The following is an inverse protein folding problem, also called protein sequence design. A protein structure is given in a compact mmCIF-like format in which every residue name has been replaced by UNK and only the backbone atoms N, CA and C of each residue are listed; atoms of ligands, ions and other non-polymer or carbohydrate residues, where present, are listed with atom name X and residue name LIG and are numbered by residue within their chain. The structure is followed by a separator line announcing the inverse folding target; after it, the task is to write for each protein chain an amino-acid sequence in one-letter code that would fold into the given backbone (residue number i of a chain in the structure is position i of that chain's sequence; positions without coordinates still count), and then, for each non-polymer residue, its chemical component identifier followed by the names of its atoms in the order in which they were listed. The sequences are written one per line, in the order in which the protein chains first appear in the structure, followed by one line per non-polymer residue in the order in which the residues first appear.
data_IF_902425176501
#
_entry.id   IF_902425176501
#
_cell.length_a   1.000
_cell.length_b   1.000
_cell.length_c   1.000
_cell.angle_alpha   90.00
_cell.angle_beta   90.00
_cell.angle_gamma   90.00
#
_symmetry.space_group_name_H-M   'P 1'
#
loop_
_entity.id
_entity.type
_entity.pdbx_description
1 polymer ?
#
# COMPACT_ATOMS: atom_id res chain seq x y z
N UNK A 1 10.61 24.63 4.76
CA UNK A 1 10.20 23.62 3.77
C UNK A 1 9.12 22.61 4.41
N UNK A 2 7.93 22.62 4.10
CA UNK A 2 6.95 22.02 4.90
C UNK A 2 7.13 20.47 3.73
N UNK A 3 7.19 19.42 3.54
CA UNK A 3 6.71 18.81 2.64
C UNK A 3 5.76 17.24 3.65
N UNK A 4 4.17 17.25 2.32
CA UNK A 4 3.65 16.62 2.88
C UNK A 4 4.12 15.03 2.32
N UNK A 5 3.21 14.22 3.18
CA UNK A 5 3.70 13.12 2.97
C UNK A 5 2.18 12.18 2.36
N UNK A 6 2.09 11.67 1.03
CA UNK A 6 1.18 11.02 0.83
C UNK A 6 1.33 9.18 0.72
N UNK A 7 0.66 9.02 1.28
CA UNK A 7 0.77 6.89 1.65
C UNK A 7 -0.36 6.38 1.12
N UNK A 8 -0.20 5.71 0.30
CA UNK A 8 -1.26 4.06 -0.30
C UNK A 8 -0.65 3.31 0.20
N UNK A 9 -2.01 2.98 0.89
CA UNK A 9 -2.04 1.65 1.67
C UNK A 9 -2.26 0.20 0.77
N UNK A 10 -2.26 -0.60 0.62
CA UNK A 10 -3.18 -1.42 -0.40
C UNK A 10 -3.07 -3.26 0.68
N UNK A 11 -4.10 -3.41 0.96
CA UNK A 11 -4.62 -4.56 2.30
C UNK A 11 -5.30 -5.02 1.01
N UNK A 12 -5.38 -6.42 1.71
CA UNK A 12 -6.07 -7.86 1.39
C UNK A 12 -6.94 -7.65 2.87
N UNK A 13 -8.09 -7.30 2.45
CA UNK A 13 -9.81 -7.39 3.24
C UNK A 13 -10.49 -8.77 2.74
N UNK A 14 -10.98 -9.85 3.64
CA UNK A 14 -11.18 -10.71 3.56
C UNK A 14 -13.04 -10.75 4.33
N UNK A 15 -13.85 -10.39 4.02
CA UNK A 15 -14.90 -10.01 4.54
C UNK A 15 -16.11 -11.49 4.33
N UNK A 16 -15.24 -11.58 6.01
CA UNK A 16 -15.81 -12.94 6.65
C UNK A 16 -17.17 -12.40 7.05
N UNK A 17 -18.45 -12.16 6.63
CA UNK A 17 -19.57 -11.74 6.80
C UNK A 17 -19.97 -12.37 8.28
N UNK A 18 -19.78 -12.08 9.19
CA UNK A 18 -20.22 -12.38 10.82
C UNK A 18 -20.62 -10.78 11.30
N UNK A 19 -21.91 -11.17 11.04
CA UNK A 19 -22.76 -9.81 11.70
C UNK A 19 -22.92 -10.48 13.38
N UNK A 20 -22.01 -9.94 14.26
CA UNK A 20 -21.91 -9.90 15.37
C UNK A 20 -22.27 -8.30 15.73
N UNK A 21 -23.49 -7.95 15.78
CA UNK A 21 -24.30 -6.77 16.44
C UNK A 21 -23.60 -6.96 17.78
N UNK A 22 -22.50 -6.04 18.05
CA UNK A 22 -21.76 -5.84 19.67
C UNK A 22 -21.75 -4.49 19.77
N UNK A 23 -22.87 -3.72 20.91
CA UNK A 23 -22.33 -2.43 21.11
C UNK A 23 -21.53 -1.66 21.66
N UNK A 24 -21.09 -0.49 20.79
CA UNK A 24 -19.91 0.33 21.23
C UNK A 24 -19.25 0.85 21.55
N UNK A 25 -18.21 0.03 22.23
CA UNK A 25 -16.87 0.12 23.00
C UNK A 25 -16.49 1.45 22.89
N UNK A 26 -15.65 1.72 24.05
CA UNK A 26 -14.70 3.09 23.30
C UNK A 26 -13.58 2.67 22.70
N UNK A 27 -13.40 3.38 21.44
CA UNK A 27 -12.10 3.11 20.63
C UNK A 27 -10.61 3.09 21.07
N UNK A 28 -10.69 1.51 21.64
CA UNK A 28 -9.30 1.32 21.14
C UNK A 28 -8.65 1.38 20.01
N UNK A 29 -7.49 1.68 20.05
CA UNK A 29 -7.00 2.29 18.70
C UNK A 29 -7.65 0.81 17.36
N UNK A 30 -8.06 1.36 16.57
CA UNK A 30 -8.10 0.70 15.67
C UNK A 30 -6.87 -0.47 14.86
N UNK A 31 -6.49 -1.46 15.44
CA UNK A 31 -6.02 -2.71 14.95
C UNK A 31 -5.89 -2.48 13.49
N UNK A 32 -4.97 -2.21 12.02
CA UNK A 32 -4.89 -2.46 11.02
C UNK A 32 -5.79 -3.93 10.82
N UNK A 33 -6.37 -3.76 9.59
CA UNK A 33 -7.25 -5.28 9.61
C UNK A 33 -6.34 -6.49 9.06
N UNK A 34 -5.15 -6.24 8.36
CA UNK A 34 -3.99 -6.91 8.04
C UNK A 34 -3.37 -7.63 9.25
N UNK A 35 -2.98 -6.90 10.23
CA UNK A 35 -2.01 -7.08 11.69
C UNK A 35 -3.22 -7.87 12.58
N UNK A 36 -4.48 -8.26 12.48
CA UNK A 36 -5.26 -9.46 13.42
C UNK A 36 -4.92 -10.94 12.72
N UNK A 37 -4.52 -11.41 13.84
CA UNK A 37 -4.07 -13.11 13.28
C UNK A 37 -5.47 -13.32 13.09
N UNK A 38 -5.00 -14.32 12.36
CA UNK A 38 -6.25 -14.99 10.88
C UNK A 38 -6.37 -14.21 10.11
N UNK A 39 -5.96 -13.17 9.67
CA UNK A 39 -5.74 -12.19 8.21
C UNK A 39 -5.34 -12.91 7.61
N UNK A 40 -6.37 -12.99 6.17
CA UNK A 40 -6.01 -13.65 5.27
C UNK A 40 -4.01 -12.77 4.30
N UNK A 41 -3.41 -13.54 3.71
CA UNK A 41 -2.15 -13.03 3.00
C UNK A 41 -2.59 -13.38 1.63
N UNK A 42 -1.95 -12.53 0.47
CA UNK A 42 -2.25 -12.65 -1.00
C UNK A 42 -1.57 -13.71 -1.56
N UNK A 43 -1.54 -14.83 -2.40
CA UNK A 43 -1.01 -15.90 -2.93
C UNK A 43 0.04 -15.51 -3.66
N UNK A 44 0.62 -14.92 -2.79
CA UNK A 44 2.48 -14.60 -3.95
C UNK A 44 3.33 -14.06 -2.22
N UNK A 45 4.42 -14.87 -2.47
CA UNK A 45 5.47 -14.26 -1.65
C UNK A 45 5.96 -12.53 -2.05
N UNK A 46 6.69 -12.31 -1.34
CA UNK A 46 7.57 -10.93 -1.94
C UNK A 46 8.50 -11.11 -3.02
N UNK A 47 8.89 -11.79 -3.10
CA UNK A 47 10.00 -12.67 -4.72
C UNK A 47 9.44 -12.74 -5.61
N UNK A 48 8.00 -13.85 -5.38
CA UNK A 48 7.49 -13.93 -6.49
C UNK A 48 6.70 -12.20 -6.99
N UNK A 49 6.45 -12.15 -6.17
CA UNK A 49 5.77 -10.65 -6.55
C UNK A 49 6.44 -9.26 -7.22
N UNK A 50 7.50 -9.50 -7.10
CA UNK A 50 8.73 -8.73 -7.22
C UNK A 50 9.13 -9.20 -8.51
N UNK A 51 9.30 -10.24 -9.08
CA UNK A 51 10.20 -10.78 -10.14
C UNK A 51 8.70 -11.16 -11.10
N UNK A 52 7.24 -10.82 -10.62
CA UNK A 52 6.55 -10.92 -11.84
C UNK A 52 6.12 -9.58 -11.99
N UNK A 53 6.48 -8.62 -10.65
CA UNK A 53 5.75 -6.93 -11.58
C UNK A 53 7.11 -6.79 -12.68
N UNK A 54 8.56 -7.19 -12.09
CA UNK A 54 9.55 -6.31 -12.99
C UNK A 54 9.39 -6.58 -14.24
N UNK A 55 9.13 -8.39 -14.60
CA UNK A 55 9.09 -8.92 -15.79
C UNK A 55 7.94 -7.74 -16.10
N UNK A 56 6.57 -7.72 -15.59
CA UNK A 56 5.44 -6.85 -16.42
C UNK A 56 5.81 -5.26 -16.22
N UNK A 57 6.70 -4.49 -15.54
CA UNK A 57 6.58 -3.24 -16.05
C UNK A 57 8.30 -2.96 -15.79
N UNK A 58 8.98 -3.66 -16.88
CA UNK A 58 10.45 -3.40 -16.99
C UNK A 58 11.00 -1.80 -17.30
N UNK A 59 10.01 -0.72 -17.22
CA UNK A 59 10.65 0.79 -16.89
C UNK A 59 10.05 1.09 -15.63
N UNK A 60 9.44 -0.24 -14.78
CA UNK A 60 9.48 0.44 -13.29
C UNK A 60 9.80 -0.42 -12.43
N UNK A 61 11.15 -0.91 -12.31
CA UNK A 61 11.77 -1.95 -11.51
C UNK A 61 11.31 -1.42 -10.60
N UNK A 62 11.55 -2.72 -9.71
CA UNK A 62 11.63 -2.69 -8.12
C UNK A 62 12.79 -2.93 -7.41
N UNK A 63 13.88 -2.68 -7.10
CA UNK A 63 14.74 -2.93 -5.99
C UNK A 63 14.20 -4.11 -5.01
N UNK A 64 15.16 -5.22 -4.58
CA UNK A 64 14.87 -5.75 -3.23
C UNK A 64 14.53 -5.10 -2.50
N UNK A 65 13.45 -6.44 -2.14
CA UNK A 65 12.93 -5.89 -0.27
C UNK A 65 13.64 -6.25 0.81
N UNK A 66 14.08 -5.71 1.39
CA UNK A 66 15.31 -6.04 2.57
C UNK A 66 14.18 -5.92 3.89
N UNK A 67 14.33 -6.52 4.58
CA UNK A 67 14.32 -6.58 6.04
C UNK A 67 14.49 -5.45 6.37
N UNK A 68 12.71 -4.74 7.56
CA UNK A 68 13.16 -3.69 8.20
C UNK A 68 13.38 -4.08 9.85
N UNK A 69 14.21 -3.16 10.43
CA UNK A 69 14.26 -3.87 12.21
C UNK A 69 13.07 -3.99 12.93
N UNK A 70 12.84 -4.54 13.69
CA UNK A 70 12.42 -6.13 14.32
C UNK A 70 11.09 -5.19 14.89
N UNK A 71 11.07 -3.91 15.29
CA UNK A 71 10.53 -3.69 16.31
C UNK A 71 9.11 -3.30 16.26
N UNK A 72 8.87 -3.80 15.35
CA UNK A 72 6.94 -3.49 14.63
C UNK A 72 6.93 -5.40 14.24
N UNK A 73 8.05 -6.17 14.25
CA UNK A 73 7.79 -7.30 14.24
C UNK A 73 6.71 -8.34 15.16
N UNK A 74 6.09 -8.94 14.46
CA UNK A 74 5.02 -9.73 15.61
C UNK A 74 5.53 -11.14 15.43
N UNK A 75 5.40 -12.39 16.17
CA UNK A 75 5.39 -13.47 16.33
C UNK A 75 4.81 -14.21 14.80
N UNK A 76 4.20 -13.70 14.32
CA UNK A 76 3.23 -14.01 12.70
C UNK A 76 3.76 -13.28 11.74
N UNK A 77 4.18 -11.79 12.02
CA UNK A 77 4.44 -10.51 11.26
C UNK A 77 5.99 -10.71 10.71
N UNK A 78 6.44 -9.99 9.93
CA UNK A 78 7.38 -9.73 9.92
C UNK A 78 7.55 -8.08 8.20
N UNK A 79 8.43 -7.37 8.57
CA UNK A 79 8.21 -6.42 7.70
C UNK A 79 9.90 -6.43 6.56
N UNK A 80 9.44 -5.46 5.56
CA UNK A 80 10.34 -5.54 4.34
C UNK A 80 10.11 -4.46 3.90
N UNK A 81 10.90 -3.20 3.21
CA UNK A 81 11.20 -2.19 2.22
C UNK A 81 11.94 -2.54 1.41
N UNK A 82 11.32 -1.43 -0.06
CA UNK A 82 12.66 -1.10 -1.05
C UNK A 82 12.57 -0.22 -1.13
N UNK A 83 13.29 0.52 -1.21
CA UNK A 83 13.78 2.36 -2.33
C UNK A 83 13.38 2.25 -3.84
N UNK A 84 12.59 2.83 -3.98
CA UNK A 84 12.12 2.82 -5.81
C UNK A 84 12.83 4.10 -6.05
N UNK A 85 13.28 5.35 -4.93
CA UNK A 85 13.73 6.52 -5.49
C UNK A 85 13.74 7.56 -4.03
N UNK A 86 13.96 8.42 -4.41
CA UNK A 86 14.56 9.39 -3.18
C UNK A 86 13.01 9.30 -2.26
N UNK A 87 12.47 9.68 -2.88
CA UNK A 87 11.08 10.34 -2.91
C UNK A 87 9.64 8.95 -2.59
N UNK A 88 10.01 7.63 -2.89
CA UNK A 88 9.42 6.67 -2.83
C UNK A 88 9.82 4.94 -2.78
N UNK A 89 8.73 5.01 -2.15
CA UNK A 89 9.40 3.69 -0.89
C UNK A 89 8.47 2.50 -0.98
N UNK A 90 8.36 1.54 -1.57
CA UNK A 90 6.93 0.23 -1.15
C UNK A 90 7.87 -0.29 0.37
N UNK A 91 6.83 -0.19 0.91
CA UNK A 91 6.97 -0.62 2.44
C UNK A 91 6.22 -2.29 2.51
N UNK A 92 5.86 -3.61 2.44
CA UNK A 92 5.39 -4.82 2.99
C UNK A 92 5.28 -5.35 4.46
N UNK A 93 3.99 -5.17 4.78
CA UNK A 93 3.93 -6.54 6.30
C UNK A 93 3.79 -8.20 5.30
N UNK A 94 4.33 -9.19 5.97
CA UNK A 94 4.63 -10.65 5.55
C UNK A 94 4.25 -11.41 6.17
N UNK A 95 3.42 -12.41 5.81
CA UNK A 95 3.45 -13.74 6.81
C UNK A 95 4.86 -14.21 7.31
N UNK A 96 4.52 -14.67 8.77
CA UNK A 96 6.42 -15.10 8.66
C UNK A 96 6.80 -16.26 8.73
N UNK A 97 7.44 -16.76 7.58
CA UNK A 97 7.87 -17.74 7.73
C UNK A 97 7.62 -18.34 6.08
N UNK A 98 6.40 -18.02 5.39
CA UNK A 98 6.21 -18.41 3.96
C UNK A 98 6.88 -16.70 3.47
N UNK A 99 6.60 -15.65 3.98
CA UNK A 99 6.78 -14.29 3.03
C UNK A 99 5.86 -14.06 2.24
N UNK A 100 4.20 -14.57 2.36
CA UNK A 100 3.55 -14.43 1.76
C UNK A 100 2.90 -12.66 1.90
N UNK A 101 2.36 -11.65 1.04
CA UNK A 101 2.43 -10.22 1.11
C UNK A 101 0.75 -10.11 2.10
N UNK A 102 1.32 -9.66 3.05
CA UNK A 102 -0.64 -9.48 3.75
C UNK A 102 -0.92 -7.93 3.76
N UNK A 103 0.46 -7.07 3.57
CA UNK A 103 -0.08 -5.33 3.10
C UNK A 103 0.64 -4.94 2.03
N UNK A 104 0.92 -4.07 1.17
CA UNK A 104 1.48 -3.15 0.39
C UNK A 104 1.61 -1.62 0.71
N UNK A 105 2.44 -0.62 1.23
CA UNK A 105 2.47 0.30 1.47
C UNK A 105 3.18 0.95 0.14
N UNK A 106 2.62 2.20 -0.63
CA UNK A 106 3.67 2.90 -0.87
C UNK A 106 3.69 4.30 -0.91
N UNK A 107 4.88 5.08 -0.42
CA UNK A 107 5.24 6.13 0.56
C UNK A 107 5.92 7.29 -0.36
N UNK A 108 5.07 7.99 -0.81
CA UNK A 108 5.43 9.29 -1.58
C UNK A 108 6.13 10.86 -1.14
N UNK A 109 7.09 11.01 -1.16
CA UNK A 109 7.49 12.17 -0.42
C UNK A 109 7.55 13.23 -1.51
N UNK A 110 6.43 14.30 -1.79
CA UNK A 110 6.49 15.51 -2.57
C UNK A 110 7.82 16.42 -2.65
N UNK A 111 8.29 16.27 -3.62
CA UNK A 111 9.55 17.33 -3.53
C UNK A 111 8.88 18.94 -4.26
N UNK A 112 9.44 19.67 -3.71
CA UNK A 112 9.20 21.45 -4.22
C UNK A 112 10.56 21.92 -5.38
N UNK A 113 10.49 22.34 -6.20
CA UNK A 113 10.90 22.63 -7.63
C UNK A 113 11.33 22.55 -8.75
N UNK A 114 11.78 22.35 -10.01
CA UNK A 114 11.43 22.30 -11.33
C UNK A 114 11.18 20.39 -11.43
N UNK A 115 11.59 19.73 -10.89
CA UNK A 115 11.57 18.15 -10.71
C UNK A 115 10.52 17.51 -10.09
N UNK A 116 9.53 19.01 -9.51
CA UNK A 116 8.10 18.38 -9.03
C UNK A 116 7.14 17.63 -10.02
N UNK A 117 6.88 17.76 -10.84
CA UNK A 117 6.20 17.53 -11.76
C UNK A 117 6.84 15.67 -12.14
N UNK A 118 7.58 15.72 -12.64
CA UNK A 118 8.39 14.70 -12.95
C UNK A 118 8.14 13.56 -12.31
N UNK A 119 8.59 14.19 -11.06
CA UNK A 119 8.38 13.18 -9.67
C UNK A 119 7.52 12.63 -9.28
N UNK A 120 6.16 13.25 -9.44
CA UNK A 120 4.77 13.01 -9.35
C UNK A 120 4.32 11.94 -10.15
N UNK A 121 4.57 12.34 -11.53
CA UNK A 121 4.07 11.79 -12.47
C UNK A 121 4.72 10.30 -12.59
N UNK A 122 5.88 10.46 -11.72
CA UNK A 122 6.75 8.80 -11.56
C UNK A 122 6.32 7.86 -10.76
N UNK A 123 5.72 8.49 -9.55
CA UNK A 123 5.07 8.14 -7.95
C UNK A 123 3.60 7.26 -8.53
N UNK A 124 2.72 8.57 -9.71
CA UNK A 124 2.05 7.68 -10.25
C UNK A 124 1.95 6.81 -10.81
N UNK A 125 2.81 6.15 -11.42
CA UNK A 125 3.06 5.31 -12.28
C UNK A 125 3.16 4.27 -11.63
N UNK A 126 4.24 4.70 -11.05
CA UNK A 126 4.56 3.26 -9.61
C UNK A 126 3.29 2.60 -9.14
N UNK A 127 2.24 3.70 -8.44
CA UNK A 127 1.33 3.34 -7.83
C UNK A 127 0.41 2.79 -8.35
N UNK A 128 0.17 3.03 -9.83
CA UNK A 128 -1.09 2.35 -10.72
C UNK A 128 -0.22 1.01 -11.11
N UNK A 129 0.63 0.79 -11.36
CA UNK A 129 1.07 -0.20 -11.56
C UNK A 129 1.01 -1.35 -10.37
N UNK A 130 1.60 -0.90 -9.04
CA UNK A 130 1.51 -1.87 -8.24
C UNK A 130 -0.04 -1.80 -8.16
N UNK A 131 -0.99 -1.03 -7.64
CA UNK A 131 -2.39 -1.13 -7.83
C UNK A 131 -2.58 -2.48 -8.90
N UNK A 132 -2.54 -2.01 -10.01
CA UNK A 132 -2.97 -3.26 -10.88
C UNK A 132 -2.62 -4.57 -10.82
N UNK A 133 -0.73 -4.51 -10.13
CA UNK A 133 -0.88 -5.93 -9.99
C UNK A 133 -1.34 -6.57 -8.62
N UNK A 134 -2.05 -6.08 -7.69
CA UNK A 134 -3.11 -6.49 -7.01
C UNK A 134 -4.34 -6.62 -7.02
N UNK A 135 -4.51 -6.25 -8.57
CA UNK A 135 -5.91 -5.91 -8.98
C UNK A 135 -5.85 -6.42 -10.47
N UNK A 136 -5.27 -7.46 -10.61
CA UNK A 136 -5.07 -7.80 -12.31
C UNK A 136 -6.06 -7.82 -13.35
N UNK A 137 -7.34 -7.99 -12.77
CA UNK A 137 -8.49 -7.64 -13.67
C UNK A 137 -8.47 -6.32 -14.34
N UNK A 138 -7.97 -5.61 -13.45
CA UNK A 138 -8.37 -4.14 -14.29
C UNK A 138 -7.10 -3.67 -15.45
N UNK A 139 -7.45 -3.05 -16.85
CA UNK A 139 -6.96 -2.59 -17.68
C UNK A 139 -5.82 -1.69 -16.69
N UNK A 140 -4.72 -1.44 -17.58
CA UNK A 140 -3.62 0.01 -17.67
C UNK A 140 -4.73 1.05 -17.50
N UNK A 141 -5.62 1.48 -17.59
CA UNK A 141 -6.45 2.74 -18.05
C UNK A 141 -7.44 2.63 -16.59
N UNK A 142 -7.76 1.59 -16.47
CA UNK A 142 -8.83 1.19 -15.08
C UNK A 142 -7.75 1.63 -13.91
N UNK A 143 -6.41 1.08 -14.08
CA UNK A 143 -5.60 1.02 -12.97
C UNK A 143 -5.49 3.16 -12.84
N UNK A 144 -5.55 3.37 -13.35
CA UNK A 144 -4.86 5.16 -13.48
C UNK A 144 -6.02 5.99 -12.82
N UNK A 145 -7.65 5.33 -13.31
CA UNK A 145 -8.45 5.71 -13.10
C UNK A 145 -8.97 5.54 -11.99
N UNK A 146 -8.94 4.23 -11.27
CA UNK A 146 -9.06 3.94 -9.94
C UNK A 146 -8.18 4.50 -8.58
N UNK A 147 -6.71 4.81 -9.40
CA UNK A 147 -5.99 5.71 -8.27
C UNK A 147 -6.24 6.50 -8.25
N UNK A 148 -6.76 7.71 -9.16
CA UNK A 148 -6.78 9.01 -9.22
C UNK A 148 -8.29 9.04 -8.38
N UNK A 149 -9.14 8.54 -8.49
CA UNK A 149 -10.62 8.40 -7.40
C UNK A 149 -9.96 7.99 -6.20
N UNK A 150 -9.07 7.82 -6.18
CA UNK A 150 -8.95 6.94 -4.17
C UNK A 150 -8.23 8.30 -4.00
N UNK A 151 -6.88 8.95 -4.81
CA UNK A 151 -6.15 9.83 -4.19
C UNK A 151 -7.20 12.10 -4.05
N UNK A 152 -8.40 11.29 -4.76
CA UNK A 152 -9.26 12.64 -5.12
C UNK A 152 -10.36 12.87 -4.16
N UNK A 153 -10.51 11.08 -3.60
CA UNK A 153 -11.57 11.12 -2.07
C UNK A 153 -10.77 11.05 -1.04
N UNK A 154 -9.77 10.61 -1.11
CA UNK A 154 -8.48 10.68 -0.17
C UNK A 154 -7.88 12.13 0.63
N UNK A 155 -8.11 12.92 -0.44
CA UNK A 155 -7.49 14.50 -0.46
C UNK A 155 -7.71 15.19 1.06
N UNK A 156 -6.83 15.37 1.48
CA UNK A 156 -7.11 15.87 2.89
C UNK A 156 -7.77 15.45 4.13
N UNK A 157 -7.80 13.82 3.76
CA UNK A 157 -8.31 12.75 4.93
C UNK A 157 -6.75 12.09 5.19
N UNK A 158 -6.67 11.87 6.73
CA UNK A 158 -6.27 11.17 7.64
C UNK A 158 -6.18 9.85 6.76
N UNK A 159 -7.70 9.27 6.46
CA UNK A 159 -7.82 7.86 6.35
C UNK A 159 -9.01 7.76 5.32
N UNK A 160 -8.81 6.99 4.34
CA UNK A 160 -9.94 7.20 3.16
C UNK A 160 -9.90 5.32 2.65
N UNK A 161 -10.71 4.43 2.57
CA UNK A 161 -10.82 3.61 2.49
C UNK A 161 -11.91 2.99 1.27
N UNK A 162 -11.26 2.24 0.20
CA UNK A 162 -12.00 1.71 -0.19
C UNK A 162 -11.65 -0.34 -0.88
N UNK A 163 -12.54 -0.55 -1.59
CA UNK A 163 -12.76 -2.20 -1.34
C UNK A 163 -13.28 -2.24 -2.96
N UNK A 164 -12.14 -3.10 -3.20
CA UNK A 164 -12.56 -4.21 -4.65
C UNK A 164 -12.35 -5.13 -4.48
N UNK A 165 -13.57 -6.24 -4.57
CA UNK A 165 -13.38 -7.47 -4.02
C UNK A 165 -12.56 -7.80 -3.09
N UNK A 166 -11.41 -8.58 -3.01
CA UNK A 166 -10.96 -9.14 -1.85
C UNK A 166 -9.54 -7.54 -1.36
N UNK A 167 -9.52 -7.25 -2.06
CA UNK A 167 -8.56 -6.04 -2.07
C UNK A 167 -9.41 -4.76 -1.35
N UNK A 168 -8.73 -4.41 -0.23
CA UNK A 168 -8.99 -2.86 0.23
C UNK A 168 -8.10 -2.01 0.40
N UNK A 169 -8.40 -0.65 -0.72
CA UNK A 169 -7.14 0.48 -0.82
C UNK A 169 -7.69 1.17 0.30
N UNK A 170 -6.69 1.95 0.92
CA UNK A 170 -6.35 2.71 1.89
C UNK A 170 -5.73 4.36 1.43
N UNK A 171 -6.26 5.28 1.71
CA UNK A 171 -4.95 6.25 1.29
C UNK A 171 -4.73 7.26 2.76
N UNK A 172 -4.06 7.54 2.58
CA UNK A 172 -3.55 8.29 3.97
C UNK A 172 -3.04 9.59 3.35
N UNK A 173 -3.68 10.83 3.62
CA UNK A 173 -2.70 11.88 3.03
C UNK A 173 -2.37 12.98 4.85
N UNK A 174 -1.12 12.83 4.61
CA UNK A 174 -0.96 13.56 5.79
C UNK A 174 -1.27 15.16 5.87
N UNK A 175 -1.19 16.13 5.14
CA UNK A 175 -1.47 17.10 4.03
C UNK A 175 -0.42 17.89 4.88
N UNK A 176 0.43 18.86 3.82
CA UNK A 176 0.84 20.20 4.74
C UNK A 176 -0.62 20.98 5.65
N UNK A 177 0.20 20.46 7.27
CA UNK A 177 -0.12 21.63 7.64
C UNK A 177 0.87 22.72 7.88
N UNK A 178 0.53 23.70 7.23
CA UNK A 178 1.51 24.93 7.77
C UNK A 178 1.01 25.47 8.55
#
# INVERSE_FOLDING_TARGET
MKSSAHSLYLCLAMLSASFSLHAAEPASPVTAPYLLAGAPSFDQSISQFREAFNKENPSLALGEFRAIDGARDTPTLTRAASKINENLYASTALERGTLKIKSMQITWLPIQGPEQKAAKAKALEYMSAILRAFTPTFTKAQSQQKLQKLLTAGKNKRYYADTEGAVRYVVADNGEKG
#
